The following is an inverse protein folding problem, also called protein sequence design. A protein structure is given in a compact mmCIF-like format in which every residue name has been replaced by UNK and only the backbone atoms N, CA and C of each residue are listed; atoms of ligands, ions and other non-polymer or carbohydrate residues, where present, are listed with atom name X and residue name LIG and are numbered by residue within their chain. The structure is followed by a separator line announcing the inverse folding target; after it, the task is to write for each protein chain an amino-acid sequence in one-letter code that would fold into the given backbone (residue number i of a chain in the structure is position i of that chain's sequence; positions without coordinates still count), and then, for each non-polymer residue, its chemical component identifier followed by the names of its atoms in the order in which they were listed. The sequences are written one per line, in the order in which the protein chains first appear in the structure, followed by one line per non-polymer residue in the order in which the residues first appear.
data_IF_936028141232
#
_entry.id   IF_936028141232
#
_cell.length_a   1.000
_cell.length_b   1.000
_cell.length_c   1.000
_cell.angle_alpha   90.00
_cell.angle_beta   90.00
_cell.angle_gamma   90.00
#
_symmetry.space_group_name_H-M   'P 1'
#
loop_
_entity.id
_entity.type
_entity.pdbx_description
1 polymer ?
#
# COMPACT_ATOMS: atom_id res chain seq x y z
N UNK A 1 -2.31 1.00 7.04
CA UNK A 1 -0.91 1.04 6.70
C UNK A 1 -0.50 -0.82 6.61
N UNK A 2 0.69 -1.24 6.03
CA UNK A 2 1.33 -2.12 6.31
C UNK A 2 2.45 -2.37 6.88
N UNK A 3 2.77 -3.02 7.78
CA UNK A 3 3.87 -3.18 8.42
C UNK A 3 4.33 -5.06 8.78
N UNK A 4 5.54 -5.18 8.36
CA UNK A 4 6.39 -6.70 8.41
C UNK A 4 6.74 -6.50 10.27
N UNK A 5 6.32 -7.59 10.62
CA UNK A 5 6.91 -7.32 12.23
C UNK A 5 7.62 -8.82 13.18
N UNK A 6 9.24 -8.80 12.96
CA UNK A 6 10.15 -9.42 13.25
C UNK A 6 9.59 -10.03 15.08
N UNK A 7 8.37 -11.17 15.06
CA UNK A 7 7.92 -11.17 16.65
C UNK A 7 9.09 -11.79 17.20
N UNK A 8 9.95 -12.73 17.11
CA UNK A 8 11.17 -12.96 18.09
C UNK A 8 11.90 -11.82 18.79
N UNK A 9 12.49 -10.74 17.31
CA UNK A 9 13.34 -9.36 17.61
C UNK A 9 11.89 -8.43 18.78
N UNK A 10 10.89 -8.49 18.68
CA UNK A 10 9.93 -7.66 19.48
C UNK A 10 9.93 -8.40 20.53
N UNK A 11 9.63 -10.35 20.95
CA UNK A 11 9.90 -10.33 22.39
C UNK A 11 11.20 -10.09 23.12
N UNK A 12 12.08 -10.47 22.08
CA UNK A 12 13.74 -10.62 23.07
C UNK A 12 13.80 -8.77 23.27
N UNK A 13 13.28 -7.61 22.95
CA UNK A 13 13.01 -6.09 23.37
C UNK A 13 11.69 -6.23 24.57
N UNK A 14 11.29 -6.61 24.46
CA UNK A 14 10.29 -6.68 25.78
C UNK A 14 9.42 -5.80 25.27
N UNK A 15 8.48 -5.47 23.97
CA UNK A 15 7.76 -5.20 23.14
C UNK A 15 6.57 -4.48 24.12
N UNK A 16 5.80 -5.31 24.87
CA UNK A 16 4.78 -5.49 25.54
C UNK A 16 5.44 -4.35 27.02
N UNK A 17 6.12 -4.54 27.85
CA UNK A 17 6.46 -4.02 28.63
C UNK A 17 6.92 -1.96 28.00
N UNK A 18 6.94 -1.96 26.74
CA UNK A 18 7.19 -0.34 26.95
C UNK A 18 5.99 0.35 26.17
N UNK A 19 5.04 -0.55 25.52
CA UNK A 19 3.92 -0.53 24.46
C UNK A 19 2.68 -0.15 25.63
N UNK A 20 2.61 -0.84 26.62
CA UNK A 20 1.41 -0.99 27.37
C UNK A 20 1.68 0.35 28.17
N UNK A 21 2.60 1.08 29.04
CA UNK A 21 3.09 1.79 29.57
C UNK A 21 2.75 3.36 28.55
N UNK A 22 3.40 3.52 27.66
CA UNK A 22 2.89 4.23 26.59
C UNK A 22 1.48 4.32 26.12
N UNK A 23 1.22 3.47 25.89
CA UNK A 23 -0.48 3.32 26.04
C UNK A 23 -1.58 4.17 26.80
N UNK A 24 -0.90 3.63 28.11
CA UNK A 24 -1.42 4.22 28.85
C UNK A 24 -0.99 5.89 29.68
N UNK A 25 0.04 5.78 29.06
CA UNK A 25 0.41 7.49 29.53
C UNK A 25 0.07 8.54 28.45
N UNK A 26 -0.14 7.85 27.12
CA UNK A 26 -0.74 8.59 26.00
C UNK A 26 -1.73 8.91 25.38
N UNK A 27 -3.05 7.66 26.41
CA UNK A 27 -4.19 7.34 26.13
C UNK A 27 -5.31 8.57 25.35
N UNK A 28 -5.20 9.65 25.86
CA UNK A 28 -5.98 10.94 25.92
C UNK A 28 -5.22 11.89 25.00
N UNK A 29 -4.19 11.63 24.55
CA UNK A 29 -3.70 12.20 23.19
C UNK A 29 -3.38 11.66 21.86
N UNK A 30 -3.66 9.79 22.09
CA UNK A 30 -3.92 9.23 20.91
C UNK A 30 -5.20 9.91 19.49
N UNK A 31 -4.49 10.29 18.50
CA UNK A 31 -5.89 10.52 17.88
C UNK A 31 -5.71 9.34 16.45
N UNK A 32 -4.73 8.41 16.60
CA UNK A 32 -4.64 7.04 15.67
C UNK A 32 -3.86 6.19 16.41
N UNK A 33 -4.88 5.56 17.54
CA UNK A 33 -3.99 4.66 18.72
C UNK A 33 -3.23 3.76 17.79
N UNK A 34 -3.18 2.81 17.12
CA UNK A 34 -2.34 2.39 16.27
C UNK A 34 -1.03 3.24 16.21
N UNK A 35 -0.82 3.60 15.16
CA UNK A 35 0.22 4.69 14.11
C UNK A 35 0.98 5.43 15.35
N UNK A 36 0.21 6.33 15.78
CA UNK A 36 0.70 7.20 17.28
C UNK A 36 1.44 6.29 18.15
N UNK A 37 0.95 5.27 18.45
CA UNK A 37 1.90 4.88 19.46
C UNK A 37 2.83 4.15 18.95
N UNK A 38 3.24 3.35 17.78
CA UNK A 38 4.27 3.45 17.46
C UNK A 38 5.13 4.52 16.78
N UNK A 39 4.44 5.50 16.37
CA UNK A 39 5.12 6.59 16.28
C UNK A 39 6.20 6.99 17.50
N UNK A 40 5.88 7.00 18.90
CA UNK A 40 5.74 7.33 20.30
C UNK A 40 7.13 6.45 20.21
N UNK A 41 6.87 5.06 20.47
CA UNK A 41 7.52 3.71 20.60
C UNK A 41 9.27 4.24 19.23
N UNK A 42 8.74 4.23 18.48
CA UNK A 42 10.25 4.49 17.47
C UNK A 42 10.72 5.89 17.22
N UNK A 43 10.32 7.05 17.78
CA UNK A 43 10.65 8.04 18.31
C UNK A 43 11.87 7.56 19.30
N UNK A 44 11.71 6.76 20.20
CA UNK A 44 12.64 6.44 21.13
C UNK A 44 13.58 5.63 21.06
N UNK A 45 13.17 4.58 19.99
CA UNK A 45 13.54 3.41 19.56
C UNK A 45 13.51 3.46 18.42
N UNK A 46 14.52 4.28 17.23
CA UNK A 46 14.89 4.61 15.88
C UNK A 46 15.37 3.08 15.32
N UNK A 47 16.33 2.75 16.30
CA UNK A 47 16.88 0.98 15.90
C UNK A 47 15.94 0.06 15.02
N UNK A 48 15.05 -0.02 16.01
CA UNK A 48 14.10 -0.84 16.15
C UNK A 48 12.60 -0.85 14.82
N UNK A 49 13.10 0.32 13.75
CA UNK A 49 11.91 0.40 12.73
C UNK A 49 13.08 0.31 11.23
N UNK A 50 12.67 -0.49 10.57
CA UNK A 50 13.24 -0.07 9.05
C UNK A 50 11.98 0.24 8.09
N UNK A 51 12.41 1.56 7.73
CA UNK A 51 11.14 2.23 6.91
C UNK A 51 11.71 2.00 5.30
N UNK A 52 10.59 1.33 4.83
CA UNK A 52 10.48 0.88 3.23
C UNK A 52 9.96 2.19 2.52
N UNK A 53 10.51 2.07 1.18
CA UNK A 53 10.04 3.66 0.30
C UNK A 53 8.53 3.66 0.20
N UNK A 54 8.32 4.72 -0.29
CA UNK A 54 6.47 5.18 -0.42
C UNK A 54 5.88 4.31 -1.43
N UNK A 55 6.86 3.46 -2.41
CA UNK A 55 6.04 2.70 -3.08
C UNK A 55 5.26 1.28 -2.75
N UNK A 56 5.80 1.18 -1.15
CA UNK A 56 5.03 -0.52 -0.42
C UNK A 56 3.71 0.05 0.20
N UNK A 57 3.46 2.09 0.55
CA UNK A 57 2.33 2.58 0.95
C UNK A 57 1.86 3.79 -0.05
N UNK A 58 1.68 3.31 -0.87
CA UNK A 58 0.87 4.55 -2.06
C UNK A 58 0.00 4.77 -2.08
N UNK A 59 -0.48 5.91 -1.81
CA UNK A 59 -1.79 6.28 -1.39
C UNK A 59 -1.99 7.89 -2.44
N UNK A 60 -3.38 8.24 -2.29
CA UNK A 60 -3.48 9.23 -3.16
C UNK A 60 -2.95 10.44 -3.05
N UNK A 61 -2.88 10.59 -1.55
CA UNK A 61 -1.93 11.89 -1.59
C UNK A 61 -0.68 11.67 -2.49
N UNK A 62 -0.17 10.80 -2.98
CA UNK A 62 1.09 10.49 -3.68
C UNK A 62 1.03 10.79 -5.01
N UNK A 63 -0.19 11.35 -5.43
CA UNK A 63 -0.88 11.32 -6.92
C UNK A 63 -1.99 12.59 -7.44
N UNK A 64 -2.56 12.96 -6.11
CA UNK A 64 -3.66 14.06 -6.42
C UNK A 64 -3.44 15.49 -6.40
N UNK A 65 -1.82 15.78 -6.26
CA UNK A 65 -1.59 16.98 -6.67
C UNK A 65 -0.24 17.65 -7.36
N UNK A 66 0.55 16.04 -7.25
CA UNK A 66 1.82 15.88 -8.07
C UNK A 66 1.87 14.41 -8.17
N UNK A 67 3.11 13.96 -8.43
CA UNK A 67 3.72 12.37 -8.44
C UNK A 67 4.80 12.79 -7.26
N UNK A 68 4.42 12.87 -6.00
CA UNK A 68 5.74 12.68 -4.94
C UNK A 68 5.63 11.34 -4.30
N UNK A 69 6.10 10.53 -5.29
CA UNK A 69 6.90 9.04 -4.73
C UNK A 69 7.44 9.04 -6.18
N UNK A 70 8.61 9.23 -6.40
CA UNK A 70 9.81 8.74 -7.08
C UNK A 70 9.81 7.75 -7.04
N UNK A 71 10.21 6.80 -5.78
CA UNK A 71 10.28 5.44 -6.10
C UNK A 71 9.15 4.06 -6.74
N UNK A 72 8.22 4.58 -7.02
CA UNK A 72 7.21 4.17 -7.98
C UNK A 72 7.59 4.65 -9.54
N UNK A 73 8.03 5.38 -9.91
CA UNK A 73 8.09 5.85 -11.01
C UNK A 73 8.66 4.85 -12.20
N UNK A 74 9.89 3.76 -11.68
CA UNK A 74 10.55 3.56 -12.32
C UNK A 74 9.90 1.42 -12.21
N UNK A 75 10.24 1.33 -10.72
CA UNK A 75 9.51 -0.29 -10.88
C UNK A 75 7.89 -0.09 -10.65
N UNK A 76 7.17 1.00 -10.53
CA UNK A 76 6.02 0.68 -10.24
C UNK A 76 5.61 0.85 -8.49
N UNK A 77 4.36 0.54 -8.34
CA UNK A 77 3.87 0.54 -6.92
C UNK A 77 4.08 -0.97 -6.33
N UNK A 78 3.95 -1.12 -5.02
CA UNK A 78 4.01 -2.61 -4.66
C UNK A 78 2.77 -2.89 -4.12
N UNK A 79 2.41 -1.88 -3.58
CA UNK A 79 1.15 -1.76 -2.38
C UNK A 79 0.20 -0.44 -2.95
N UNK A 80 -1.05 -0.45 -2.58
CA UNK A 80 -1.61 0.17 -3.00
C UNK A 80 -2.75 0.34 -1.71
N UNK A 81 -2.22 1.56 -0.96
CA UNK A 81 -3.31 1.76 -0.03
C UNK A 81 -3.96 2.80 -0.41
N UNK A 82 -5.39 1.86 -0.75
CA UNK A 82 -6.89 3.27 -0.68
C UNK A 82 -7.28 3.95 0.83
N UNK A 83 -6.58 4.73 1.87
CA UNK A 83 -6.89 5.25 2.57
C UNK A 83 -8.50 6.28 2.43
N UNK A 84 -8.67 7.04 3.34
CA UNK A 84 -9.71 8.29 2.45
C UNK A 84 -11.04 7.51 2.30
N UNK A 85 -11.21 6.00 1.80
CA UNK A 85 -12.20 5.36 0.75
C UNK A 85 -12.19 5.38 -0.72
N UNK A 86 -10.62 5.91 -1.00
CA UNK A 86 -10.06 5.99 -2.21
C UNK A 86 -10.74 4.98 -3.40
N UNK A 87 -10.78 3.83 -2.57
CA UNK A 87 -11.54 2.84 -3.64
C UNK A 87 -12.89 2.99 -3.66
N UNK A 88 -13.46 3.81 -3.08
CA UNK A 88 -15.25 3.59 -3.24
C UNK A 88 -15.90 5.50 -3.39
N UNK A 89 -15.06 5.77 -4.52
CA UNK A 89 -15.63 7.16 -4.95
C UNK A 89 -14.67 7.03 -5.82
N UNK A 90 -15.59 7.85 -6.99
CA UNK A 90 -15.22 8.05 -8.35
C UNK A 90 -14.13 9.48 -8.60
N UNK A 91 -13.57 9.96 -7.33
CA UNK A 91 -12.32 10.99 -7.27
C UNK A 91 -11.20 10.55 -7.99
N UNK A 92 -11.04 9.07 -7.63
CA UNK A 92 -9.54 7.92 -7.49
C UNK A 92 -10.05 7.25 -8.46
N UNK A 93 -10.20 7.19 -9.97
CA UNK A 93 -10.72 6.21 -10.70
C UNK A 93 -9.41 4.62 -10.44
N UNK A 94 -8.31 4.78 -10.33
CA UNK A 94 -7.72 3.89 -10.48
C UNK A 94 -7.25 2.94 -9.02
N UNK A 95 -7.81 3.72 -7.89
CA UNK A 95 -8.18 2.90 -6.98
C UNK A 95 -9.37 1.90 -6.84
N UNK A 96 -10.46 2.24 -7.44
CA UNK A 96 -11.42 1.98 -7.11
C UNK A 96 -11.81 0.75 -8.72
N UNK A 97 -10.83 0.93 -9.54
CA UNK A 97 -10.99 0.00 -10.98
C UNK A 97 -10.04 -1.15 -10.25
N UNK A 98 -8.48 -1.02 -9.78
CA UNK A 98 -8.20 -2.01 -8.98
C UNK A 98 -8.69 -2.59 -7.40
N UNK A 99 -9.03 -2.37 -6.76
CA UNK A 99 -9.66 -2.86 -5.94
C UNK A 99 -11.37 -3.92 -6.20
N UNK A 100 -12.03 -2.88 -7.78
CA UNK A 100 -13.13 -4.13 -7.89
C UNK A 100 -12.55 -5.14 -8.43
N UNK A 101 -11.27 -5.18 -9.14
CA UNK A 101 -10.68 -6.23 -10.10
C UNK A 101 -10.56 -7.11 -8.97
N UNK A 102 -9.67 -6.84 -7.61
CA UNK A 102 -8.94 -7.48 -7.10
C UNK A 102 -9.95 -8.39 -6.14
N UNK A 103 -11.30 -7.70 -5.93
CA UNK A 103 -12.36 -7.97 -5.11
C UNK A 103 -12.74 -9.29 -5.71
N UNK A 104 -12.74 -9.71 -7.10
CA UNK A 104 -13.65 -10.55 -7.93
C UNK A 104 -12.74 -11.48 -8.37
N UNK A 105 -11.18 -11.44 -8.31
CA UNK A 105 -10.22 -12.28 -8.64
C UNK A 105 -10.13 -13.26 -7.55
N UNK A 106 -10.04 -14.67 -7.29
CA UNK A 106 -10.09 -15.85 -6.96
C UNK A 106 -8.23 -16.11 -7.35
N UNK A 107 -7.75 -16.54 -6.46
CA UNK A 107 -6.39 -17.29 -6.41
C UNK A 107 -6.72 -18.64 -6.70
N UNK A 108 -5.56 -19.07 -7.62
CA UNK A 108 -5.75 -20.52 -8.03
C UNK A 108 -6.54 -20.56 -9.23
N UNK A 109 -7.80 -20.06 -9.59
CA UNK A 109 -8.74 -20.42 -10.56
C UNK A 109 -8.73 -19.15 -11.52
N UNK A 110 -8.43 -17.99 -11.17
CA UNK A 110 -8.24 -17.25 -12.05
C UNK A 110 -7.34 -16.78 -13.31
N UNK A 111 -6.78 -16.45 -13.96
CA UNK A 111 -5.94 -16.42 -15.03
C UNK A 111 -5.19 -14.76 -14.26
N UNK A 112 -3.76 -14.95 -13.92
CA UNK A 112 -3.14 -13.68 -13.82
C UNK A 112 -3.27 -12.32 -14.80
N UNK A 113 -3.58 -12.82 -15.75
CA UNK A 113 -2.94 -12.06 -17.10
C UNK A 113 -4.44 -12.05 -17.45
N UNK A 114 -5.15 -13.05 -18.02
CA UNK A 114 -6.63 -12.81 -19.05
C UNK A 114 -7.38 -12.33 -17.88
N UNK A 115 -7.61 -12.42 -16.67
CA UNK A 115 -8.96 -12.29 -15.85
C UNK A 115 -8.35 -10.89 -14.63
N UNK A 116 -6.95 -10.33 -14.70
CA UNK A 116 -6.71 -9.62 -13.48
C UNK A 116 -5.63 -8.42 -14.29
N UNK A 117 -4.42 -8.38 -15.14
CA UNK A 117 -3.71 -7.69 -15.55
C UNK A 117 -4.67 -7.11 -16.72
N UNK A 118 -4.39 -7.95 -17.81
CA UNK A 118 -5.19 -7.59 -19.15
C UNK A 118 -6.95 -7.00 -18.85
N UNK A 119 -7.55 -7.26 -18.48
CA UNK A 119 -8.56 -5.90 -17.85
C UNK A 119 -8.19 -4.63 -17.33
N UNK A 120 -7.18 -4.74 -16.14
CA UNK A 120 -6.69 -3.41 -15.78
C UNK A 120 -6.34 -3.06 -16.66
N UNK A 121 -5.24 -2.85 -17.26
CA UNK A 121 -4.15 -2.30 -18.42
C UNK A 121 -5.24 -1.10 -19.45
N UNK A 122 -6.28 -1.91 -19.96
CA UNK A 122 -7.21 -1.47 -20.67
C UNK A 122 -7.64 -0.81 -19.96
N UNK A 123 -8.46 -0.74 -18.86
CA UNK A 123 -9.20 0.27 -18.57
C UNK A 123 -8.43 1.31 -17.64
N UNK A 124 -7.55 1.61 -16.97
CA UNK A 124 -6.22 2.30 -16.48
C UNK A 124 -5.48 3.10 -17.97
N UNK A 125 -5.70 2.86 -19.18
CA UNK A 125 -5.09 2.94 -20.35
C UNK A 125 -6.22 4.11 -21.05
N UNK A 126 -7.26 4.00 -20.37
CA UNK A 126 -8.58 5.14 -20.91
C UNK A 126 -8.12 6.69 -19.95
N UNK A 127 -7.33 6.63 -19.24
CA UNK A 127 -7.02 7.81 -18.57
C UNK A 127 -8.19 8.95 -18.47
N UNK A 128 -9.02 9.08 -17.88
CA UNK A 128 -10.26 10.00 -17.49
C UNK A 128 -9.80 11.02 -17.00
N UNK A 129 -10.78 12.32 -17.33
CA UNK A 129 -9.57 13.74 -16.74
C UNK A 129 -10.46 13.44 -15.30
N UNK A 130 -9.37 12.95 -14.16
CA UNK A 130 -9.82 12.66 -13.01
C UNK A 130 -7.93 12.81 -12.44
N UNK A 131 -8.29 12.61 -10.92
CA UNK A 131 -7.37 13.11 -9.87
C UNK A 131 -6.48 11.48 -10.07
N UNK A 132 -5.28 10.68 -9.65
CA UNK A 132 -3.97 10.38 -9.79
C UNK A 132 -4.26 9.20 -10.57
N UNK A 133 -5.31 9.48 -12.60
CA UNK A 133 -5.28 9.11 -13.62
C UNK A 133 -4.07 9.00 -14.59
N UNK A 134 -2.69 8.65 -13.28
CA UNK A 134 -1.20 8.23 -14.26
C UNK A 134 -1.23 7.52 -15.03
N UNK A 135 0.06 7.21 -16.19
CA UNK A 135 0.26 5.97 -16.49
C UNK A 135 -0.09 4.43 -15.88
N UNK A 136 -0.63 3.58 -16.57
CA UNK A 136 -0.94 2.25 -15.89
C UNK A 136 0.33 1.42 -15.47
N UNK A 137 1.57 1.93 -16.03
CA UNK A 137 3.02 1.31 -15.73
C UNK A 137 2.99 1.48 -13.52
N UNK A 138 2.73 2.71 -13.67
CA UNK A 138 2.63 3.15 -12.12
C UNK A 138 2.13 2.29 -10.79
N UNK A 139 0.69 1.73 -11.49
CA UNK A 139 0.26 0.70 -10.94
C UNK A 139 0.04 -0.68 -11.37
N UNK A 140 0.23 -0.87 -12.55
CA UNK A 140 0.68 -2.38 -13.12
C UNK A 140 1.69 -2.90 -13.49
N UNK A 141 3.37 -2.23 -12.74
CA UNK A 141 4.41 -2.40 -13.18
C UNK A 141 5.07 -4.76 -12.48
N UNK A 142 4.21 -4.26 -11.43
CA UNK A 142 4.77 -5.58 -10.25
C UNK A 142 3.34 -6.63 -10.92
N UNK A 143 2.65 -6.54 -11.24
CA UNK A 143 1.66 -7.39 -11.62
C UNK A 143 2.08 -7.61 -13.49
N UNK A 144 2.90 -6.61 -13.72
CA UNK A 144 2.82 -7.25 -15.13
C UNK A 144 4.32 -8.42 -14.98
N UNK A 145 5.55 -7.90 -14.35
CA UNK A 145 6.33 -8.66 -14.07
C UNK A 145 5.80 -10.27 -13.40
N UNK A 146 5.04 -10.35 -12.47
CA UNK A 146 4.63 -11.39 -12.00
C UNK A 146 3.93 -12.84 -13.20
N UNK A 147 3.02 -11.76 -13.87
CA UNK A 147 2.36 -12.34 -14.73
C UNK A 147 3.19 -12.78 -15.65
N UNK A 148 4.38 -12.18 -16.51
CA UNK A 148 5.71 -13.02 -17.55
C UNK A 148 6.12 -14.03 -17.03
N UNK A 149 6.55 -13.95 -15.27
CA UNK A 149 7.23 -14.99 -14.06
C UNK A 149 6.41 -16.63 -14.56
N UNK A 150 4.77 -16.18 -14.59
CA UNK A 150 4.25 -17.56 -14.26
C UNK A 150 3.80 -18.16 -15.64
N UNK A 151 4.43 -17.22 -17.17
CA UNK A 151 4.29 -17.80 -18.01
C UNK A 151 5.55 -18.50 -18.71
N UNK A 152 6.65 -18.48 -17.52
CA UNK A 152 7.73 -19.22 -17.96
C UNK A 152 8.18 -20.14 -17.05
N UNK A 153 7.09 -20.72 -16.35
CA UNK A 153 6.85 -21.78 -15.54
C UNK A 153 5.89 -22.55 -16.20
#
# INVERSE_FOLDING_TARGET
GVMLMNLSRMREFGWSEYIVPLKEQYEQQLRWGDQDLLNILFHFHPELVYVWDCSYNYRPDHCMYSSACDAAEGPGIRVLHANRRAAFTDKFPPFTHIYQAMKKFVVGRDSMYNDLYKPLLLKLSLRPDAQCSLTPHIYLHQLQLYTRQLEQE
#
